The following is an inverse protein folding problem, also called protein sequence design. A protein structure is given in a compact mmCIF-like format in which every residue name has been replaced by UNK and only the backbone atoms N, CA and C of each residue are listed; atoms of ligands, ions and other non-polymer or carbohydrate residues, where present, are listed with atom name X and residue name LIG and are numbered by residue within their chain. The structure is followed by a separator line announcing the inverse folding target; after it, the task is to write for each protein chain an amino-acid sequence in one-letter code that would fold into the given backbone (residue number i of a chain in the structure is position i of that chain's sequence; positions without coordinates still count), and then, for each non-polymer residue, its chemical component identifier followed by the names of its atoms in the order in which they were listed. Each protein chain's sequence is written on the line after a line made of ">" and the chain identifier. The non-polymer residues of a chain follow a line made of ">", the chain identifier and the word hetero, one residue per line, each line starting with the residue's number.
data_IF_907560368382
#
_entry.id   IF_907560368382
#
_cell.length_a   1.000
_cell.length_b   1.000
_cell.length_c   1.000
_cell.angle_alpha   90.00
_cell.angle_beta   90.00
_cell.angle_gamma   90.00
#
_symmetry.space_group_name_H-M   'P 1'
#
loop_
_entity.id
_entity.type
_entity.pdbx_description
1 polymer ?
#
# COMPACT_ATOMS: atom_id res chain seq x y z
N UNK A 1 -66.68 -1.31 24.72
CA UNK A 1 -65.95 -0.52 26.66
C UNK A 1 -64.73 0.44 25.82
N UNK A 2 -65.15 1.62 26.45
CA UNK A 2 -64.18 2.49 26.70
C UNK A 2 -63.50 2.94 27.11
N UNK A 3 -61.60 3.52 26.78
CA UNK A 3 -60.72 3.84 28.24
C UNK A 3 -60.19 3.08 29.18
N UNK A 4 -59.47 2.91 29.82
CA UNK A 4 -57.92 4.30 29.36
C UNK A 4 -57.07 3.33 30.94
N UNK A 5 -55.73 3.39 30.02
CA UNK A 5 -54.34 3.64 31.20
C UNK A 5 -53.37 4.51 30.65
N UNK A 6 -53.62 5.51 31.72
CA UNK A 6 -51.92 6.32 30.94
C UNK A 6 -52.34 7.08 33.05
N UNK A 7 -50.49 7.06 32.95
CA UNK A 7 -50.00 8.15 34.23
C UNK A 7 -50.57 7.80 36.00
N UNK A 8 -49.42 7.25 36.59
CA UNK A 8 -48.78 7.69 37.29
C UNK A 8 -47.05 7.80 37.98
N UNK A 9 -46.60 9.16 37.63
CA UNK A 9 -45.19 9.49 37.78
C UNK A 9 -45.11 9.78 39.18
N UNK A 10 -44.34 9.71 40.04
CA UNK A 10 -43.67 10.06 41.45
C UNK A 10 -42.73 9.56 41.84
N UNK A 11 -41.17 10.01 42.03
CA UNK A 11 -40.51 10.21 43.23
C UNK A 11 -39.92 8.73 43.64
N UNK A 12 -38.53 8.85 43.06
CA UNK A 12 -37.22 8.60 43.98
C UNK A 12 -36.18 9.59 43.90
N UNK A 13 -35.89 10.22 44.68
CA UNK A 13 -34.95 11.18 44.91
C UNK A 13 -34.71 10.85 46.10
N UNK A 14 -33.02 10.84 46.14
CA UNK A 14 -32.56 10.84 48.09
C UNK A 14 -31.85 9.74 48.71
N UNK A 15 -31.19 9.34 48.50
CA UNK A 15 -29.94 8.64 48.82
C UNK A 15 -28.92 8.69 48.92
N UNK A 16 -27.76 9.92 49.46
CA UNK A 16 -26.08 9.99 49.04
C UNK A 16 -26.08 11.18 49.17
N UNK A 17 -26.05 11.91 50.64
CA UNK A 17 -25.34 12.92 50.92
C UNK A 17 -24.28 12.11 51.66
N UNK A 18 -22.98 13.13 51.14
CA UNK A 18 -21.76 13.94 51.64
C UNK A 18 -20.44 12.82 52.15
N UNK A 19 -19.79 12.11 51.28
CA UNK A 19 -17.89 12.40 51.18
C UNK A 19 -17.58 13.43 50.45
N UNK A 20 -17.25 13.99 50.75
CA UNK A 20 -16.22 15.07 50.11
C UNK A 20 -14.91 14.82 50.62
N UNK A 21 -14.09 14.06 50.86
CA UNK A 21 -12.79 14.10 50.82
C UNK A 21 -12.12 15.25 50.10
N UNK A 22 -11.40 16.31 50.30
CA UNK A 22 -11.01 16.87 49.63
C UNK A 22 -9.06 16.57 49.62
N UNK A 23 -9.31 15.66 48.16
CA UNK A 23 -7.57 15.45 48.13
C UNK A 23 -6.84 16.55 47.04
N UNK A 24 -6.01 17.36 47.78
CA UNK A 24 -5.72 18.38 47.30
C UNK A 24 -5.02 18.05 45.74
N UNK A 25 -5.59 18.18 44.38
CA UNK A 25 -4.62 18.14 43.08
C UNK A 25 -3.31 18.46 43.08
N UNK A 26 -2.63 17.63 43.45
CA UNK A 26 -1.18 18.15 43.05
C UNK A 26 -0.94 18.11 41.59
N UNK A 27 -0.68 19.48 41.12
CA UNK A 27 -0.54 20.53 39.95
C UNK A 27 0.57 19.40 39.03
N UNK A 28 0.13 17.92 38.40
CA UNK A 28 0.88 17.17 37.38
C UNK A 28 1.30 18.22 36.63
N UNK A 29 2.20 18.14 36.00
CA UNK A 29 3.34 18.52 35.04
C UNK A 29 2.29 18.73 33.92
N UNK A 30 2.15 19.72 33.22
CA UNK A 30 1.47 19.68 31.78
C UNK A 30 2.57 18.99 30.99
N UNK A 31 2.35 17.59 30.70
CA UNK A 31 3.13 16.82 29.61
C UNK A 31 2.31 17.13 28.35
N UNK A 32 2.75 17.55 27.74
CA UNK A 32 2.24 18.62 27.03
C UNK A 32 1.98 17.16 25.83
N UNK A 33 0.89 17.03 25.39
CA UNK A 33 -0.18 16.11 24.84
C UNK A 33 1.06 15.97 23.42
N UNK A 34 1.30 14.72 23.44
CA UNK A 34 2.32 14.58 21.91
C UNK A 34 1.22 15.12 21.02
N UNK A 35 2.33 16.03 20.02
CA UNK A 35 1.15 16.40 18.39
C UNK A 35 0.67 14.98 17.76
N UNK A 36 -0.45 15.14 17.75
CA UNK A 36 -0.98 14.01 16.95
C UNK A 36 -0.96 14.70 15.15
N UNK A 37 -0.72 13.74 14.59
CA UNK A 37 -0.90 13.80 13.10
C UNK A 37 -3.00 13.98 12.62
N UNK A 38 -3.12 13.25 13.54
CA UNK A 38 -5.02 13.20 13.08
C UNK A 38 -5.49 14.42 13.81
N UNK A 39 -7.09 14.41 13.95
CA UNK A 39 -7.71 15.19 14.50
C UNK A 39 -8.83 14.47 15.75
N UNK A 40 -9.35 15.41 16.23
CA UNK A 40 -10.41 14.77 17.87
C UNK A 40 -11.88 14.62 17.30
N UNK A 41 -11.56 15.32 15.94
CA UNK A 41 -12.94 16.24 15.11
C UNK A 41 -12.66 16.31 13.84
N UNK A 42 -13.72 15.95 12.81
CA UNK A 42 -13.91 16.41 11.49
C UNK A 42 -15.13 16.62 11.00
N UNK A 43 -15.45 17.16 10.82
CA UNK A 43 -16.90 17.81 9.65
C UNK A 43 -17.31 16.90 9.10
N UNK A 44 -18.30 16.24 8.58
CA UNK A 44 -19.35 16.14 7.86
C UNK A 44 -20.23 16.83 7.08
N UNK A 45 -20.16 16.94 5.92
CA UNK A 45 -21.12 17.69 4.78
C UNK A 45 -22.77 17.29 5.46
N UNK A 46 -23.73 17.39 5.16
CA UNK A 46 -24.59 17.52 5.43
C UNK A 46 -25.66 16.65 4.23
N UNK A 47 -24.89 16.96 2.95
CA UNK A 47 -25.10 16.23 1.42
C UNK A 47 -24.25 15.22 1.22
N UNK A 48 -23.49 14.79 1.97
CA UNK A 48 -22.37 13.05 2.20
C UNK A 48 -23.73 12.01 1.90
N UNK A 49 -24.57 11.87 2.15
CA UNK A 49 -25.33 11.29 1.48
C UNK A 49 -26.36 11.20 0.45
N UNK A 50 -26.11 12.19 -0.10
CA UNK A 50 -26.24 12.33 -1.65
C UNK A 50 -25.01 12.45 -2.40
N UNK A 51 -23.95 12.18 -2.03
CA UNK A 51 -22.76 12.12 -3.01
C UNK A 51 -22.91 10.08 -3.75
N UNK A 52 -22.72 10.31 -5.37
CA UNK A 52 -23.21 9.18 -5.55
C UNK A 52 -22.49 7.90 -5.34
N UNK A 53 -21.01 8.17 -4.78
CA UNK A 53 -19.96 7.27 -4.55
C UNK A 53 -20.58 6.43 -3.44
N UNK A 54 -20.96 7.28 -1.96
CA UNK A 54 -21.59 6.67 -0.97
C UNK A 54 -22.96 6.43 -1.28
N UNK A 55 -23.82 6.81 -2.25
CA UNK A 55 -24.74 6.03 -2.42
C UNK A 55 -24.42 4.47 -2.95
N UNK A 56 -24.06 4.84 -4.05
CA UNK A 56 -23.48 3.38 -4.79
C UNK A 56 -22.77 2.22 -3.66
N UNK A 57 -21.98 2.69 -2.75
CA UNK A 57 -21.30 1.94 -1.59
C UNK A 57 -22.81 1.36 -0.45
N UNK A 58 -23.57 2.31 -0.34
CA UNK A 58 -24.53 2.22 0.13
C UNK A 58 -25.70 1.28 -0.11
N UNK A 59 -25.56 1.25 -1.63
CA UNK A 59 -26.60 0.27 -2.60
C UNK A 59 -26.39 -1.38 -2.36
N UNK A 60 -24.87 -1.17 -2.23
CA UNK A 60 -24.10 -2.78 -2.77
C UNK A 60 -24.06 -3.46 -1.33
N UNK A 61 -23.52 -2.45 0.11
CA UNK A 61 -23.36 -2.85 1.31
C UNK A 61 -23.86 -2.57 2.14
N UNK A 62 -25.60 -1.95 2.03
CA UNK A 62 -26.07 -1.44 3.03
C UNK A 62 -25.54 -0.44 4.37
N UNK A 63 -26.61 -1.04 5.09
CA UNK A 63 -26.27 0.13 6.41
C UNK A 63 -24.30 -0.41 6.85
N UNK A 64 -24.02 -1.39 6.67
CA UNK A 64 -22.55 -1.63 7.23
C UNK A 64 -21.51 -1.15 6.37
N UNK A 65 -22.31 -0.86 5.05
CA UNK A 65 -21.19 -0.47 4.07
C UNK A 65 -21.13 0.97 4.64
N UNK A 66 -22.00 2.09 4.84
CA UNK A 66 -22.37 3.25 5.79
C UNK A 66 -21.48 3.41 6.72
N UNK A 67 -21.79 2.12 8.01
CA UNK A 67 -21.14 2.13 9.08
C UNK A 67 -19.40 2.13 9.02
N UNK A 68 -18.92 0.93 7.84
CA UNK A 68 -17.64 0.86 7.46
C UNK A 68 -17.08 1.44 7.17
N UNK A 69 -17.57 3.20 6.15
CA UNK A 69 -16.90 4.24 5.66
C UNK A 69 -17.20 5.58 6.80
N UNK A 70 -17.87 5.66 7.55
CA UNK A 70 -17.48 6.60 8.95
C UNK A 70 -16.59 5.74 9.73
N UNK A 71 -16.60 4.88 9.71
CA UNK A 71 -15.69 3.85 10.40
C UNK A 71 -13.87 4.42 10.48
N UNK A 72 -13.76 3.96 8.84
CA UNK A 72 -12.43 4.37 8.30
C UNK A 72 -12.03 5.84 8.04
N UNK A 73 -13.49 6.70 7.76
CA UNK A 73 -12.80 7.89 8.01
C UNK A 73 -12.34 8.49 9.24
N UNK A 74 -13.08 7.94 10.40
CA UNK A 74 -12.92 8.29 12.01
C UNK A 74 -11.20 7.07 12.07
N UNK A 75 -11.14 6.22 11.24
CA UNK A 75 -9.68 5.77 11.59
C UNK A 75 -8.86 7.36 10.67
N UNK A 76 -8.76 7.40 9.48
CA UNK A 76 -7.84 7.88 8.77
C UNK A 76 -7.91 9.16 9.57
N UNK A 77 -8.77 9.63 9.92
CA UNK A 77 -8.71 11.41 10.22
C UNK A 77 -7.73 11.34 11.51
N UNK A 78 -8.63 10.10 12.80
CA UNK A 78 -8.28 9.66 13.65
C UNK A 78 -6.82 10.22 13.84
N UNK A 79 -5.98 8.92 12.92
CA UNK A 79 -4.34 8.53 13.26
C UNK A 79 -3.60 9.79 12.69
N UNK A 80 -3.60 9.40 11.02
CA UNK A 80 -2.66 9.62 9.92
C UNK A 80 -3.15 11.34 9.28
N UNK A 81 -4.60 11.65 9.73
CA UNK A 81 -5.38 13.12 9.42
C UNK A 81 -5.59 12.30 7.91
N UNK A 82 -5.02 12.26 6.98
CA UNK A 82 -5.50 11.94 5.38
C UNK A 82 -5.23 10.85 4.55
N UNK A 83 -4.92 10.15 4.94
CA UNK A 83 -4.45 8.82 4.24
C UNK A 83 -4.50 7.34 5.94
N UNK A 84 -4.92 6.43 5.13
CA UNK A 84 -4.31 4.70 5.92
C UNK A 84 -3.41 4.22 5.34
N UNK A 85 -2.70 3.74 6.15
CA UNK A 85 -1.88 2.27 5.41
C UNK A 85 -2.45 1.27 5.39
N UNK A 86 -2.53 0.70 3.99
CA UNK A 86 -3.95 -0.62 3.95
C UNK A 86 -2.68 -1.75 3.88
N UNK A 87 -3.00 -2.75 4.44
CA UNK A 87 -2.43 -4.25 4.52
C UNK A 87 -3.22 -5.32 5.06
N UNK A 88 -2.59 -6.57 5.02
CA UNK A 88 -3.58 -7.56 5.40
C UNK A 88 -4.20 -7.88 6.59
N UNK A 89 -2.88 -7.07 7.87
CA UNK A 89 -3.14 -6.59 9.09
C UNK A 89 -4.35 -5.85 9.57
N UNK A 90 -4.14 -5.06 8.62
CA UNK A 90 -4.38 -3.45 8.70
C UNK A 90 -6.16 -4.12 8.28
N UNK A 91 -6.76 -4.76 7.30
CA UNK A 91 -7.81 -5.80 7.02
C UNK A 91 -8.63 -5.98 8.38
N UNK A 92 -7.80 -6.91 8.83
CA UNK A 92 -8.15 -7.79 10.23
C UNK A 92 -8.36 -6.70 11.44
N UNK A 93 -7.51 -5.78 11.56
CA UNK A 93 -7.21 -4.60 12.43
C UNK A 93 -9.12 -3.72 12.65
N UNK A 94 -9.31 -3.72 11.28
CA UNK A 94 -10.58 -2.83 10.98
C UNK A 94 -11.64 -3.70 11.03
N UNK A 95 -11.58 -4.94 11.15
CA UNK A 95 -12.81 -6.31 10.94
C UNK A 95 -12.96 -6.32 12.79
N UNK A 96 -12.06 -6.32 12.90
CA UNK A 96 -12.10 -6.75 14.66
C UNK A 96 -12.69 -5.17 15.36
N UNK A 97 -12.16 -3.90 14.90
CA UNK A 97 -12.35 -3.06 15.45
C UNK A 97 -13.80 -2.34 15.26
N UNK A 98 -14.38 -2.48 13.87
CA UNK A 98 -15.23 -1.92 13.51
C UNK A 98 -16.89 -3.67 14.18
N UNK A 99 -16.59 -4.49 14.49
CA UNK A 99 -17.11 -5.84 15.04
C UNK A 99 -18.09 -5.52 14.10
N UNK A 100 -19.46 -6.09 14.84
CA UNK A 100 -21.17 -5.38 14.34
C UNK A 100 -20.68 -7.12 12.83
N UNK A 101 -20.37 -7.83 12.72
CA UNK A 101 -20.27 -8.70 11.70
C UNK A 101 -19.97 -8.31 10.63
N UNK A 102 -19.00 -6.88 10.94
CA UNK A 102 -18.00 -6.94 9.43
C UNK A 102 -16.79 -8.06 9.41
N UNK A 103 -16.69 -9.02 9.02
CA UNK A 103 -15.51 -9.86 9.16
C UNK A 103 -14.90 -9.36 7.91
N UNK A 104 -12.99 -10.25 7.98
CA UNK A 104 -12.31 -9.60 7.25
C UNK A 104 -12.75 -9.60 5.29
N UNK A 105 -13.45 -10.57 5.00
CA UNK A 105 -13.91 -10.83 3.88
C UNK A 105 -15.01 -9.63 3.33
N UNK A 106 -15.69 -9.32 4.20
CA UNK A 106 -16.67 -8.36 4.41
C UNK A 106 -16.05 -6.97 4.09
N UNK A 107 -14.79 -6.52 4.77
CA UNK A 107 -13.99 -5.19 5.00
C UNK A 107 -13.44 -5.43 3.33
N UNK A 108 -12.50 -6.36 2.69
CA UNK A 108 -11.89 -6.74 1.83
C UNK A 108 -12.75 -6.10 1.10
N UNK A 109 -13.87 -6.61 0.52
CA UNK A 109 -14.68 -6.52 -0.56
C UNK A 109 -15.73 -5.18 -0.53
N UNK A 110 -15.92 -4.74 0.53
CA UNK A 110 -15.90 -2.93 0.96
C UNK A 110 -15.11 -1.87 0.44
N UNK A 111 -13.72 -2.49 0.77
CA UNK A 111 -12.80 -1.47 0.49
C UNK A 111 -12.38 -1.55 -1.34
N UNK A 112 -12.50 -2.66 -1.95
CA UNK A 112 -12.83 -2.57 -3.10
C UNK A 112 -13.52 -2.05 -3.92
N UNK A 113 -14.94 -2.27 -3.46
CA UNK A 113 -15.92 -0.97 -3.45
C UNK A 113 -15.42 0.18 -3.87
N UNK A 114 -15.01 0.78 -2.70
CA UNK A 114 -14.56 2.52 -2.38
C UNK A 114 -13.60 2.60 -3.36
N UNK A 115 -12.90 1.51 -4.14
CA UNK A 115 -11.67 1.63 -5.19
C UNK A 115 -12.46 1.86 -6.20
N UNK A 116 -13.33 1.11 -6.86
CA UNK A 116 -14.37 0.81 -7.74
C UNK A 116 -15.31 2.06 -8.35
N UNK A 117 -15.64 2.82 -6.93
CA UNK A 117 -16.47 3.89 -6.89
C UNK A 117 -15.67 5.10 -6.74
N UNK A 118 -14.64 5.14 -6.84
CA UNK A 118 -13.66 6.38 -6.96
C UNK A 118 -13.69 7.06 -5.64
N UNK A 119 -14.02 6.01 -4.55
CA UNK A 119 -14.03 7.44 -3.10
C UNK A 119 -12.39 7.41 -2.62
N UNK A 120 -12.36 6.32 -3.08
CA UNK A 120 -10.44 6.03 -2.41
C UNK A 120 -9.75 6.36 -4.26
N UNK A 121 -8.66 7.28 -4.14
CA UNK A 121 -7.90 6.69 -5.40
C UNK A 121 -7.26 5.41 -5.68
N UNK A 122 -7.43 4.91 -6.63
CA UNK A 122 -6.92 3.57 -6.97
C UNK A 122 -5.65 3.22 -7.16
N UNK A 123 -4.73 4.25 -8.04
CA UNK A 123 -3.34 4.71 -8.29
C UNK A 123 -2.74 4.88 -6.97
N UNK A 124 -2.81 5.42 -6.06
CA UNK A 124 -1.71 6.06 -4.57
C UNK A 124 -2.42 4.73 -4.07
N UNK A 125 -3.66 4.31 -3.80
CA UNK A 125 -3.74 2.25 -3.22
C UNK A 125 -2.87 1.37 -3.98
N UNK A 126 -2.70 1.80 -5.16
CA UNK A 126 -1.68 0.31 -6.00
C UNK A 126 -0.73 0.89 -5.99
N UNK A 127 -0.11 1.61 -5.78
CA UNK A 127 1.59 2.36 -5.59
C UNK A 127 1.94 2.15 -4.26
N UNK A 128 1.35 2.85 -3.41
CA UNK A 128 1.78 3.14 -2.20
C UNK A 128 1.15 1.83 -1.02
N UNK A 129 0.12 1.48 -1.41
CA UNK A 129 -0.94 0.59 -0.54
C UNK A 129 -1.34 1.50 0.88
N UNK A 130 -2.00 2.56 0.36
CA UNK A 130 -2.54 3.61 0.95
C UNK A 130 -3.80 3.89 0.51
N UNK A 131 -5.13 4.33 1.39
CA UNK A 131 -6.35 4.62 1.49
C UNK A 131 -6.22 6.05 1.55
N UNK A 132 -6.30 7.31 0.36
CA UNK A 132 -6.63 8.64 0.66
C UNK A 132 -7.08 8.93 -1.08
N UNK A 133 -7.80 10.08 -1.10
CA UNK A 133 -8.69 10.85 -2.03
C UNK A 133 -8.29 12.33 -1.96
N UNK A 134 -8.81 12.56 -2.86
CA UNK A 134 -8.94 14.22 -2.93
C UNK A 134 -10.06 15.29 -2.30
N UNK A 135 -10.79 14.22 -2.22
CA UNK A 135 -12.05 14.99 -0.91
C UNK A 135 -11.23 14.56 0.31
N UNK A 136 -10.79 13.86 0.70
CA UNK A 136 -10.42 13.41 1.93
C UNK A 136 -9.11 14.38 2.37
N UNK A 137 -8.09 14.54 1.64
CA UNK A 137 -7.45 15.56 1.72
C UNK A 137 -7.65 16.97 1.83
N UNK A 138 -8.35 17.64 1.47
CA UNK A 138 -9.37 18.81 0.76
C UNK A 138 -9.55 19.26 2.45
N UNK A 139 -10.55 18.01 3.09
CA UNK A 139 -10.70 18.48 4.05
C UNK A 139 -9.61 18.28 4.86
N UNK A 140 -8.82 17.76 4.80
CA UNK A 140 -7.75 17.40 5.86
C UNK A 140 -7.39 18.36 6.27
N UNK A 141 -6.91 19.29 5.07
CA UNK A 141 -5.79 20.75 5.31
C UNK A 141 -6.44 22.18 6.12
N UNK A 142 -7.99 21.77 5.16
CA UNK A 142 -8.60 22.66 5.84
C UNK A 142 -9.23 23.03 7.25
N UNK A 143 -9.34 21.73 8.01
CA UNK A 143 -9.07 21.71 9.28
C UNK A 143 -8.21 22.51 10.21
N UNK A 144 -7.11 22.30 9.35
CA UNK A 144 -5.60 23.37 10.23
C UNK A 144 -5.49 24.52 10.50
N UNK A 145 -7.14 25.19 10.25
CA UNK A 145 -6.16 26.76 10.34
C UNK A 145 -5.62 27.24 11.03
N UNK A 146 -5.23 26.40 12.54
CA UNK A 146 -5.18 26.55 13.80
C UNK A 146 -3.41 26.42 13.68
N UNK A 147 -3.12 25.49 13.10
CA UNK A 147 -2.04 24.63 13.03
C UNK A 147 -0.94 26.02 12.41
N UNK A 148 0.67 26.02 12.71
CA UNK A 148 1.30 26.72 11.81
C UNK A 148 1.99 25.82 10.84
N UNK A 149 2.10 24.81 11.12
CA UNK A 149 2.42 23.33 9.87
C UNK A 149 1.74 22.51 9.48
N UNK A 150 1.61 21.94 8.22
CA UNK A 150 0.49 20.45 8.28
C UNK A 150 2.06 19.52 7.14
N UNK A 151 2.26 18.90 7.75
CA UNK A 151 3.34 17.69 6.88
C UNK A 151 2.61 16.85 6.14
N UNK A 152 2.44 17.02 4.80
CA UNK A 152 2.04 15.80 3.77
C UNK A 152 3.69 15.27 2.94
N UNK A 153 2.99 14.13 2.95
CA UNK A 153 3.91 12.60 2.14
C UNK A 153 3.63 13.62 0.69
N UNK A 154 4.86 13.92 -0.27
CA UNK A 154 4.45 14.27 -1.40
C UNK A 154 3.79 13.07 -2.28
N UNK A 155 4.56 12.19 -2.17
CA UNK A 155 3.79 10.56 -2.91
C UNK A 155 2.32 10.32 -2.82
N UNK A 156 1.95 10.90 -1.53
CA UNK A 156 0.43 10.69 -1.51
C UNK A 156 -0.60 11.61 -1.75
N UNK A 157 0.26 13.15 -2.64
CA UNK A 157 -0.48 14.46 -2.56
C UNK A 157 -1.56 13.80 -4.10
N UNK A 158 -2.45 14.86 -3.52
CA UNK A 158 -3.30 14.43 -5.17
C UNK A 158 -4.56 15.98 -5.16
N UNK A 159 -4.19 17.10 -4.71
CA UNK A 159 -4.52 18.45 -4.88
C UNK A 159 -3.77 19.45 -5.51
N UNK A 160 -4.15 20.05 -6.61
CA UNK A 160 -3.45 20.90 -7.26
C UNK A 160 -3.51 22.68 -6.06
N UNK A 161 -2.13 22.68 -6.03
CA UNK A 161 -1.42 23.73 -5.23
C UNK A 161 -2.39 25.42 -5.85
N UNK A 162 -2.37 25.06 -7.41
CA UNK A 162 -2.75 25.92 -8.48
C UNK A 162 -3.77 26.75 -8.17
N UNK A 163 -4.94 26.05 -7.66
CA UNK A 163 -6.35 25.71 -8.05
C UNK A 163 -6.80 26.43 -6.84
N UNK A 164 -7.40 27.31 -6.08
CA UNK A 164 -7.41 28.10 -4.84
C UNK A 164 -9.05 27.17 -4.51
N UNK A 165 -9.55 26.49 -5.47
CA UNK A 165 -11.07 25.68 -4.48
C UNK A 165 -10.01 24.54 -4.15
N UNK A 166 -9.14 24.03 -3.99
CA UNK A 166 -8.27 23.03 -3.67
C UNK A 166 -7.68 22.89 -2.66
N UNK A 167 -7.24 23.83 -2.71
CA UNK A 167 -5.25 24.58 -2.15
C UNK A 167 -5.84 25.96 -1.92
N UNK A 168 -7.11 26.59 -0.33
CA UNK A 168 -6.67 28.11 -0.04
C UNK A 168 -5.49 28.68 0.37
N UNK A 169 -4.97 29.76 -0.19
CA UNK A 169 -3.66 30.53 -0.28
C UNK A 169 -3.68 30.59 1.52
N UNK A 170 -4.77 30.76 2.26
CA UNK A 170 -3.88 30.51 3.93
C UNK A 170 -3.28 29.23 4.26
N UNK A 171 -3.93 28.37 3.74
CA UNK A 171 -3.13 26.74 4.13
C UNK A 171 -2.47 26.72 3.30
N UNK A 172 -2.16 26.98 1.77
CA UNK A 172 -0.51 26.63 1.37
C UNK A 172 0.40 27.05 1.74
N UNK A 173 0.26 28.27 2.89
CA UNK A 173 1.93 28.68 3.38
C UNK A 173 2.52 27.97 4.43
N UNK A 174 1.18 26.99 4.52
CA UNK A 174 1.24 26.35 6.13
C UNK A 174 1.60 24.97 5.69
N UNK A 175 1.70 24.23 4.21
CA UNK A 175 1.86 22.99 3.70
C UNK A 175 3.25 22.82 3.39
N UNK A 176 3.99 21.65 4.21
CA UNK A 176 5.72 21.42 4.14
C UNK A 176 5.38 19.58 3.82
N UNK A 177 6.39 19.60 2.38
CA UNK A 177 5.81 18.52 1.85
C UNK A 177 7.19 17.50 2.46
N UNK A 178 7.06 16.41 3.05
CA UNK A 178 8.33 15.13 3.34
C UNK A 178 7.90 14.49 2.48
N UNK A 179 9.01 13.89 1.42
CA UNK A 179 9.43 12.54 0.94
C UNK A 179 9.95 11.68 1.52
N UNK A 180 9.39 10.43 1.15
CA UNK A 180 9.53 9.15 1.73
C UNK A 180 11.04 8.98 1.82
N UNK A 181 11.97 9.17 2.63
CA UNK A 181 13.66 8.93 2.71
C UNK A 181 13.55 7.34 2.91
N UNK A 182 14.10 6.23 2.06
CA UNK A 182 14.46 4.92 3.13
C UNK A 182 15.73 5.03 3.65
N UNK A 183 15.29 4.50 5.31
CA UNK A 183 16.29 4.74 6.11
C UNK A 183 17.33 4.02 5.92
N UNK A 184 17.98 4.22 5.73
CA UNK A 184 19.21 3.25 6.61
C UNK A 184 19.58 4.28 7.51
N UNK A 185 19.77 4.17 8.87
CA UNK A 185 20.75 4.51 9.99
C UNK A 185 22.00 4.13 9.93
N UNK A 186 23.08 5.03 10.69
CA UNK A 186 22.85 6.10 11.60
C UNK A 186 23.51 7.00 11.57
N UNK A 187 23.17 7.99 12.90
CA UNK A 187 24.30 8.78 13.17
C UNK A 187 23.92 10.01 13.23
N UNK A 188 24.53 11.52 14.74
CA UNK A 188 24.18 12.66 15.08
C UNK A 188 24.95 13.00 14.13
N UNK A 189 24.39 14.42 13.96
CA UNK A 189 24.90 15.42 14.49
C UNK A 189 23.53 17.02 14.23
N UNK A 190 23.11 17.23 15.49
CA UNK A 190 22.46 18.79 15.48
C UNK A 190 23.13 19.63 14.41
N UNK A 191 22.75 20.32 13.95
CA UNK A 191 22.03 22.08 13.95
C UNK A 191 20.95 22.97 13.35
N UNK A 192 20.71 23.58 13.33
CA UNK A 192 19.92 24.76 13.09
C UNK A 192 20.32 25.15 11.63
N UNK A 193 19.36 25.66 11.01
CA UNK A 193 19.43 26.91 10.04
C UNK A 193 18.54 27.34 9.38
N UNK A 194 17.51 28.11 9.78
CA UNK A 194 16.60 29.12 9.47
C UNK A 194 17.09 29.89 8.60
N UNK A 195 16.75 30.04 7.05
CA UNK A 195 16.46 31.66 6.50
C UNK A 195 15.54 31.53 4.78
N UNK A 196 14.99 32.58 4.83
CA UNK A 196 13.99 33.13 3.65
C UNK A 196 14.73 33.04 2.47
N UNK A 197 13.83 32.62 1.53
CA UNK A 197 13.59 33.39 0.17
C UNK A 197 14.95 34.31 -0.65
N UNK A 198 15.07 33.94 -1.91
CA UNK A 198 14.43 34.63 -3.32
C UNK A 198 15.16 34.30 -3.77
N UNK A 199 14.83 33.50 -5.13
CA UNK A 199 14.46 33.92 -6.77
C UNK A 199 15.91 33.87 -7.63
N UNK A 200 16.01 32.74 -8.84
CA UNK A 200 16.21 33.58 -9.73
C UNK A 200 17.30 32.66 -10.77
N UNK A 201 16.91 32.52 -11.82
CA UNK A 201 17.46 32.34 -13.51
C UNK A 201 18.99 31.84 -13.96
N UNK A 202 18.48 30.54 -14.64
CA UNK A 202 18.90 30.36 -15.93
C UNK A 202 20.85 30.54 -16.10
N UNK A 203 21.28 28.99 -16.47
CA UNK A 203 21.82 28.69 -17.77
C UNK A 203 22.82 27.88 -17.95
N UNK A 204 22.86 26.46 -18.83
CA UNK A 204 24.02 25.61 -19.58
C UNK A 204 25.19 25.49 -18.91
N UNK A 205 25.39 24.30 -19.09
CA UNK A 205 26.64 23.88 -19.66
C UNK A 205 27.03 21.86 -18.99
N UNK A 206 26.68 21.11 -19.30
CA UNK A 206 27.63 19.99 -20.30
C UNK A 206 29.01 19.95 -19.61
N UNK A 207 29.69 18.74 -19.46
CA UNK A 207 29.41 17.33 -19.74
C UNK A 207 30.73 16.74 -18.98
N UNK A 208 30.37 14.94 -18.49
CA UNK A 208 31.48 13.95 -18.27
C UNK A 208 32.42 13.93 -17.52
N UNK A 209 32.54 12.68 -17.17
CA UNK A 209 33.84 11.44 -17.04
C UNK A 209 33.21 11.73 -15.00
N UNK A 210 33.30 10.55 -14.51
CA UNK A 210 33.67 9.54 -14.62
C UNK A 210 34.80 8.87 -14.16
N UNK A 211 35.18 8.45 -13.45
CA UNK A 211 36.08 6.93 -12.08
C UNK A 211 36.87 7.43 -11.10
N UNK A 212 36.57 7.14 -10.05
CA UNK A 212 36.44 5.96 -9.40
C UNK A 212 36.94 5.64 -8.55
N UNK A 213 36.58 4.84 -7.28
CA UNK A 213 36.91 4.08 -6.48
C UNK A 213 35.67 3.15 -5.72
N UNK A 214 36.12 1.79 -6.42
CA UNK A 214 36.20 0.92 -5.90
C UNK A 214 36.96 0.51 -5.08
N UNK A 215 36.93 -0.58 -4.00
CA UNK A 215 37.84 -1.48 -3.37
C UNK A 215 36.61 -2.38 -2.34
N UNK A 216 35.89 -3.34 -3.12
CA UNK A 216 36.03 -4.89 -3.09
C UNK A 216 35.49 -5.72 -1.82
N UNK A 217 35.02 -6.80 -1.86
CA UNK A 217 35.03 -7.98 -1.47
C UNK A 217 33.89 -8.55 -1.93
N UNK A 218 34.06 -9.69 -2.97
CA UNK A 218 33.56 -10.83 -3.09
C UNK A 218 32.67 -10.25 -4.44
N UNK A 219 33.21 -10.49 -5.73
CA UNK A 219 32.52 -10.84 -7.36
C UNK A 219 32.43 -12.23 -7.23
N UNK A 220 31.25 -12.73 -6.69
CA UNK A 220 29.93 -13.80 -7.13
C UNK A 220 29.75 -13.22 -8.64
N UNK A 221 29.79 -14.48 -9.31
CA UNK A 221 29.40 -14.77 -10.97
C UNK A 221 27.82 -14.21 -11.15
N UNK A 222 27.66 -13.12 -11.13
CA UNK A 222 25.76 -12.73 -11.81
C UNK A 222 25.21 -14.01 -12.94
N UNK A 223 24.03 -14.75 -12.24
CA UNK A 223 23.97 -15.99 -13.26
C UNK A 223 22.65 -15.39 -13.95
N UNK A 224 21.93 -14.89 -13.53
CA UNK A 224 20.98 -13.87 -14.36
C UNK A 224 20.71 -12.52 -13.86
N UNK A 225 20.31 -11.55 -14.64
CA UNK A 225 19.83 -10.52 -14.37
C UNK A 225 18.37 -10.13 -15.07
N UNK A 226 17.42 -9.31 -14.17
CA UNK A 226 16.23 -8.64 -14.29
C UNK A 226 16.34 -7.23 -14.93
N UNK A 227 15.34 -6.96 -15.96
CA UNK A 227 15.81 -5.62 -16.51
C UNK A 227 14.76 -4.55 -15.50
N UNK A 228 15.31 -3.80 -15.01
CA UNK A 228 14.31 -2.50 -14.67
C UNK A 228 14.07 -1.49 -15.04
N UNK A 229 12.93 0.02 -14.45
CA UNK A 229 12.33 0.19 -15.23
C UNK A 229 13.12 1.74 -15.27
N UNK A 230 14.17 1.52 -14.61
CA UNK A 230 15.71 2.83 -15.17
C UNK A 230 16.33 2.60 -16.02
N UNK A 231 16.29 1.72 -17.32
CA UNK A 231 17.21 1.24 -17.69
C UNK A 231 18.47 0.50 -17.00
N UNK A 232 18.54 0.02 -16.21
CA UNK A 232 19.65 -0.62 -15.38
C UNK A 232 19.05 -2.18 -15.08
N UNK A 233 19.98 -3.07 -15.09
CA UNK A 233 19.88 -4.56 -14.71
C UNK A 233 19.84 -4.92 -12.76
N UNK A 234 19.00 -5.80 -12.38
CA UNK A 234 19.04 -6.27 -11.12
C UNK A 234 20.18 -7.58 -11.50
N UNK A 235 21.50 -7.33 -10.83
CA UNK A 235 21.81 -8.94 -10.86
C UNK A 235 21.68 -9.50 -9.68
N UNK A 236 21.43 -11.20 -10.10
CA UNK A 236 20.92 -12.11 -9.29
C UNK A 236 22.30 -13.30 -9.07
N UNK A 237 23.24 -13.13 -8.00
CA UNK A 237 24.40 -14.44 -7.38
C UNK A 237 23.71 -15.65 -7.46
N UNK A 238 24.64 -16.67 -7.10
CA UNK A 238 23.83 -17.87 -6.61
C UNK A 238 23.37 -18.10 -5.16
N UNK A 239 24.45 -17.14 -4.04
CA UNK A 239 24.14 -17.17 -3.04
C UNK A 239 22.41 -16.54 -2.91
N UNK A 240 21.91 -15.79 -3.56
CA UNK A 240 20.45 -15.31 -3.43
C UNK A 240 19.37 -16.47 -4.26
N UNK A 241 20.32 -17.00 -4.54
CA UNK A 241 19.33 -18.23 -5.57
C UNK A 241 19.22 -19.54 -4.29
N UNK A 242 20.12 -19.58 -3.84
CA UNK A 242 19.84 -20.49 -2.66
C UNK A 242 19.40 -20.25 -1.85
N UNK A 243 19.10 -18.94 -1.21
CA UNK A 243 18.57 -18.05 -0.11
C UNK A 243 16.85 -18.33 -0.56
N UNK A 244 16.71 -18.18 -1.59
CA UNK A 244 15.58 -18.63 -2.15
C UNK A 244 14.93 -20.12 -2.09
N UNK A 245 15.45 -21.08 -3.09
CA UNK A 245 15.88 -22.54 -2.67
C UNK A 245 15.18 -22.42 -1.01
N UNK A 246 16.15 -22.41 -0.43
CA UNK A 246 15.75 -22.83 1.38
C UNK A 246 13.92 -21.69 1.65
N UNK A 247 13.87 -21.19 1.26
CA UNK A 247 12.98 -20.77 1.73
C UNK A 247 12.00 -21.04 1.25
N UNK A 248 11.40 -21.31 -1.10
CA UNK A 248 10.61 -21.75 -1.62
C UNK A 248 11.16 -23.41 -1.99
N UNK A 249 11.13 -24.13 -1.67
CA UNK A 249 11.96 -25.99 -1.41
C UNK A 249 10.82 -26.29 -2.63
N UNK A 250 9.80 -25.96 -3.45
CA UNK A 250 8.89 -26.56 -4.51
C UNK A 250 9.01 -26.01 -5.49
N UNK A 251 9.51 -24.93 -5.73
CA UNK A 251 10.09 -23.87 -6.74
C UNK A 251 11.17 -24.22 -7.39
N UNK A 252 11.27 -24.79 -8.53
CA UNK A 252 12.81 -24.32 -9.46
C UNK A 252 12.97 -22.73 -9.86
N UNK A 253 13.69 -22.21 -8.92
CA UNK A 253 13.78 -21.20 -8.79
C UNK A 253 14.67 -20.51 -10.02
N UNK A 254 15.51 -20.92 -10.38
CA UNK A 254 16.37 -20.53 -11.85
C UNK A 254 15.42 -20.42 -12.98
N UNK A 255 14.24 -21.58 -13.09
CA UNK A 255 13.47 -21.48 -14.14
C UNK A 255 12.34 -20.14 -13.93
N UNK A 256 12.40 -20.35 -12.68
CA UNK A 256 11.18 -19.01 -12.54
C UNK A 256 11.45 -17.69 -12.79
N UNK A 257 12.82 -17.45 -12.72
CA UNK A 257 13.94 -16.28 -12.74
C UNK A 257 13.84 -15.90 -14.24
N UNK A 258 13.90 -17.06 -14.89
CA UNK A 258 13.87 -16.80 -16.64
C UNK A 258 12.97 -16.71 -17.05
N UNK A 259 11.66 -16.81 -16.43
CA UNK A 259 10.32 -16.85 -16.59
C UNK A 259 9.77 -15.40 -16.25
N UNK A 260 10.49 -14.99 -15.07
CA UNK A 260 10.31 -13.31 -14.91
C UNK A 260 11.11 -12.16 -15.47
N UNK A 261 12.12 -13.13 -16.16
CA UNK A 261 13.04 -12.23 -17.35
C UNK A 261 12.12 -11.86 -18.20
N UNK A 262 11.78 -12.72 -19.04
CA UNK A 262 10.75 -13.09 -20.21
C UNK A 262 9.68 -11.76 -20.07
N UNK A 263 8.88 -11.79 -18.84
CA UNK A 263 8.15 -11.36 -18.88
C UNK A 263 8.50 -9.84 -18.68
N UNK A 264 8.85 -9.54 -17.97
CA UNK A 264 9.86 -7.90 -17.73
C UNK A 264 10.25 -7.53 -19.31
N UNK A 265 10.38 -8.19 -20.31
CA UNK A 265 11.12 -8.44 -21.61
C UNK A 265 9.93 -7.84 -22.40
N UNK A 266 8.85 -8.59 -22.24
CA UNK A 266 7.76 -8.18 -22.48
C UNK A 266 6.68 -7.35 -22.45
N UNK A 267 7.09 -7.03 -21.02
CA UNK A 267 6.21 -5.86 -20.43
C UNK A 267 7.28 -4.36 -19.80
N UNK A 268 7.70 -3.66 -20.88
CA UNK A 268 8.80 -2.94 -20.66
C UNK A 268 7.70 -1.63 -19.40
N UNK A 269 6.95 -1.16 -19.63
CA UNK A 269 6.02 -0.30 -19.11
C UNK A 269 5.34 -1.02 -17.41
N UNK A 270 5.99 -2.01 -17.15
CA UNK A 270 5.62 -2.60 -15.80
C UNK A 270 6.65 -3.44 -15.09
N UNK A 271 7.91 -3.11 -15.47
CA UNK A 271 9.46 -3.39 -15.04
C UNK A 271 8.98 -2.87 -13.40
N UNK A 272 10.01 -3.32 -13.13
CA UNK A 272 10.11 -3.16 -11.53
C UNK A 272 11.33 -1.78 -11.32
N UNK A 273 10.99 -1.15 -10.06
CA UNK A 273 12.06 -0.11 -9.36
C UNK A 273 12.76 -0.81 -9.16
N UNK A 274 14.56 -0.63 -8.50
CA UNK A 274 15.32 -1.04 -7.53
C UNK A 274 14.47 -1.73 -6.52
N UNK A 275 13.38 -0.88 -5.83
CA UNK A 275 12.85 -0.77 -4.30
C UNK A 275 12.13 -2.23 -4.90
N UNK A 276 11.58 -2.21 -5.67
CA UNK A 276 10.14 -3.19 -5.94
C UNK A 276 10.85 -4.76 -6.21
N UNK A 277 11.78 -4.67 -7.21
CA UNK A 277 12.89 -5.72 -7.78
C UNK A 277 12.02 -7.00 -6.76
N UNK A 278 12.69 -7.09 -5.82
CA UNK A 278 12.64 -8.05 -4.72
C UNK A 278 11.17 -8.54 -4.46
N UNK A 279 10.42 -7.45 -4.09
CA UNK A 279 9.26 -7.94 -3.24
C UNK A 279 8.40 -8.51 -4.85
N UNK A 280 8.84 -8.33 -6.09
CA UNK A 280 8.24 -8.76 -7.15
C UNK A 280 8.71 -10.40 -7.40
N UNK A 281 9.84 -10.29 -7.22
CA UNK A 281 10.57 -12.15 -6.83
C UNK A 281 9.70 -12.52 -6.10
N UNK A 282 10.01 -12.02 -4.80
CA UNK A 282 9.15 -13.00 -3.67
C UNK A 282 7.72 -13.34 -3.65
N UNK A 283 6.95 -12.33 -4.17
CA UNK A 283 5.36 -12.53 -4.58
C UNK A 283 4.95 -13.50 -5.39
N UNK A 284 5.76 -13.41 -6.24
CA UNK A 284 6.13 -14.73 -7.62
C UNK A 284 6.79 -16.05 -7.40
N UNK A 285 7.47 -15.85 -6.06
CA UNK A 285 7.98 -17.64 -6.11
C UNK A 285 7.18 -18.34 -4.85
N UNK A 286 6.37 -17.07 -3.75
CA UNK A 286 5.54 -17.47 -3.18
C UNK A 286 4.34 -18.05 -3.62
N UNK A 287 3.58 -17.72 -5.03
CA UNK A 287 2.79 -17.86 -5.70
C UNK A 287 2.73 -19.18 -6.42
N UNK A 288 4.40 -19.17 -7.17
CA UNK A 288 4.32 -20.08 -7.62
C UNK A 288 4.44 -21.81 -6.53
N UNK A 289 4.77 -21.38 -5.43
CA UNK A 289 4.86 -22.19 -4.66
C UNK A 289 3.31 -22.93 -4.14
N UNK A 290 2.40 -22.03 -3.82
CA UNK A 290 1.26 -22.02 -3.16
C UNK A 290 0.10 -22.41 -4.27
N UNK A 291 0.04 -22.48 -5.73
CA UNK A 291 -0.31 -22.65 -6.69
C UNK A 291 -0.34 -24.28 -6.94
N UNK A 292 0.60 -24.82 -6.32
CA UNK A 292 0.04 -26.39 -6.56
C UNK A 292 0.69 -27.18 -7.81
N UNK A 293 1.76 -26.62 -8.50
CA UNK A 293 2.35 -26.44 -9.57
C UNK A 293 0.62 -27.17 -10.72
N UNK A 294 0.12 -26.01 -11.40
CA UNK A 294 -0.84 -26.62 -12.84
C UNK A 294 -1.07 -25.01 -13.24
N UNK A 295 -0.27 -24.81 -14.78
CA UNK A 295 -0.39 -26.39 -16.07
C UNK A 295 0.70 -25.39 -17.08
N UNK A 296 1.65 -26.52 -17.56
CA UNK A 296 2.53 -26.42 -18.39
C UNK A 296 4.10 -25.99 -18.26
N UNK A 297 4.12 -27.34 -17.15
CA UNK A 297 5.31 -27.88 -17.61
C UNK A 297 5.80 -28.77 -16.51
N UNK A 298 5.55 -29.90 -16.71
CA UNK A 298 6.41 -31.38 -15.94
C UNK A 298 7.80 -30.91 -16.42
N UNK A 299 8.70 -31.12 -15.18
CA UNK A 299 10.11 -31.01 -15.50
C UNK A 299 10.33 -32.42 -16.23
N UNK A 300 10.90 -31.96 -17.31
CA UNK A 300 11.68 -33.59 -17.99
C UNK A 300 12.89 -33.96 -16.87
N UNK A 301 12.60 -35.11 -16.76
CA UNK A 301 14.02 -35.42 -15.89
C UNK A 301 15.28 -35.15 -16.46
N UNK A 302 15.88 -34.75 -15.95
CA UNK A 302 17.36 -34.69 -16.46
C UNK A 302 17.55 -36.25 -17.06
N UNK A 303 17.91 -36.23 -18.38
CA UNK A 303 18.12 -37.58 -18.71
C UNK A 303 19.82 -37.44 -18.90
N UNK A 304 20.41 -38.41 -17.91
CA UNK A 304 21.70 -38.34 -17.97
C UNK A 304 22.42 -39.42 -18.72
N UNK A 305 23.39 -38.84 -19.58
CA UNK A 305 23.41 -38.91 -20.86
C UNK A 305 24.58 -40.55 -20.21
N UNK A 306 24.69 -41.03 -19.43
CA UNK A 306 25.69 -41.95 -19.00
C UNK A 306 25.02 -43.17 -18.62
N UNK A 307 23.22 -43.28 -18.12
CA UNK A 307 23.04 -44.64 -18.32
C UNK A 307 21.99 -45.07 -19.04
N UNK A 308 22.57 -46.39 -19.82
CA UNK A 308 22.20 -46.73 -20.78
C UNK A 308 20.97 -47.85 -20.59
N UNK A 309 20.69 -47.97 -19.55
CA UNK A 309 19.41 -48.82 -19.04
C UNK A 309 17.98 -47.19 -19.01
N UNK A 310 18.06 -46.52 -19.60
CA UNK A 310 16.81 -45.60 -19.19
C UNK A 310 16.04 -45.82 -20.60
N UNK A 311 16.69 -46.03 -21.88
CA UNK A 311 15.79 -46.30 -22.84
C UNK A 311 14.52 -47.47 -23.15
N UNK A 312 13.40 -46.66 -23.05
CA UNK A 312 12.50 -47.70 -23.73
C UNK A 312 11.72 -46.61 -25.09
N UNK A 313 12.66 -47.17 -26.04
CA UNK A 313 11.83 -46.73 -27.12
C UNK A 313 10.40 -46.56 -27.47
N UNK A 314 9.84 -45.34 -28.26
CA UNK A 314 8.59 -45.56 -29.13
C UNK A 314 8.67 -43.61 -29.32
N UNK A 315 8.83 -43.71 -30.64
CA UNK A 315 8.59 -43.01 -31.78
C UNK A 315 7.54 -41.99 -31.56
N UNK A 316 8.91 -40.55 -31.34
CA UNK A 316 8.80 -39.42 -31.77
C UNK A 316 8.84 -39.02 -33.65
N UNK A 317 8.61 -39.66 -34.15
CA UNK A 317 9.18 -39.69 -35.36
C UNK A 317 7.44 -40.12 -36.28
N UNK A 318 6.55 -40.49 -35.95
CA UNK A 318 5.18 -40.72 -36.47
C UNK A 318 4.32 -39.37 -35.98
N UNK A 319 4.37 -39.24 -35.19
CA UNK A 319 3.60 -37.93 -34.84
C UNK A 319 3.86 -36.42 -35.37
N UNK A 320 5.45 -36.00 -36.20
CA UNK A 320 6.05 -35.40 -36.69
C UNK A 320 5.55 -35.50 -38.23
N UNK A 321 5.42 -36.64 -38.94
CA UNK A 321 4.91 -36.90 -40.06
C UNK A 321 3.30 -37.29 -40.74
N UNK A 322 2.74 -36.98 -39.06
CA UNK A 322 1.29 -37.05 -39.42
C UNK A 322 1.00 -35.58 -39.22
N UNK A 323 1.69 -34.65 -38.42
CA UNK A 323 1.97 -33.10 -38.70
C UNK A 323 2.08 -32.42 -39.76
N UNK A 324 2.86 -32.84 -40.69
CA UNK A 324 3.42 -32.32 -41.81
C UNK A 324 2.69 -32.93 -42.84
N UNK A 325 1.85 -34.53 -43.44
CA UNK A 325 0.77 -34.66 -43.82
C UNK A 325 -0.45 -33.75 -43.84
N UNK A 326 -0.68 -33.12 -42.80
CA UNK A 326 -2.11 -32.59 -42.53
C UNK A 326 -1.83 -31.22 -43.17
N UNK A 327 -0.70 -30.68 -43.09
CA UNK A 327 -0.02 -28.83 -43.59
C UNK A 327 -0.12 -29.13 -45.17
N UNK A 328 -0.46 -30.06 -46.04
CA UNK A 328 -0.66 -30.29 -47.41
C UNK A 328 -1.66 -30.40 -48.43
N UNK A 329 -2.69 -30.38 -47.16
CA UNK A 329 -3.91 -30.70 -47.79
C UNK A 329 -5.13 -29.85 -47.27
N UNK A 330 -4.86 -28.15 -47.22
CA UNK A 330 -5.24 -27.36 -47.20
C UNK A 330 -4.68 -25.72 -47.62
#
# INVERSE_FOLDING_TARGET
>A
CSKSILCTVSSWTNIFAAVLISIPRKGGDRVARPIKDGVDYFPKNTDFYQDDKVRLLRARFGAKGMYLLDYLLCDLYGKNGYYIEWNENKCFLVSDGAGCGCDSGLVKEFITGCLQCSFFDERVFNVFGILTSSGIQRRYIRMFNSRDEIQIIKEYWLLNVEDKKDVPLSVLNKITFKSLKSTENPDKSTENSQSKLKENKVNKSKVNNISSEQVELATEPTIIALPMIDGNDYPICQSQIDDWADVFPAVDILADLKRMRAWLNANPTKRKTPRGIKRFIVTWLSKTQDSGGTRGYRSKLSYDRTDPASYTGEDDSEAFLRYARELENT
#
